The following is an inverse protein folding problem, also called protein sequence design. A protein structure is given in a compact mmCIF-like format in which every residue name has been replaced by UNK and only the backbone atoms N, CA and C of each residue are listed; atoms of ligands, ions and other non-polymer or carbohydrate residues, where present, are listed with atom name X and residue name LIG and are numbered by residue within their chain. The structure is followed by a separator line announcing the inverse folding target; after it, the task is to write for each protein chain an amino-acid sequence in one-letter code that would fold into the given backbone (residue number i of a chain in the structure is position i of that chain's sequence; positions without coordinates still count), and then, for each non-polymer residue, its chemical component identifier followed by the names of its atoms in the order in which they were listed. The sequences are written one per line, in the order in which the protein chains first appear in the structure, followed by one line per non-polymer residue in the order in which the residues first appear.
data_IF_933618807593
#
_entry.id   IF_933618807593
#
_cell.length_a   1.000
_cell.length_b   1.000
_cell.length_c   1.000
_cell.angle_alpha   90.00
_cell.angle_beta   90.00
_cell.angle_gamma   90.00
#
_symmetry.space_group_name_H-M   'P 1'
#
loop_
_entity.id
_entity.type
_entity.pdbx_description
1 polymer ?
#
# COMPACT_ATOMS: atom_id res chain seq x y z
N UNK A 1 -11.18 4.96 26.17
CA UNK A 1 -10.73 3.92 25.97
C UNK A 1 -9.77 4.08 24.27
N UNK A 2 -8.52 3.64 24.32
CA UNK A 2 -8.26 3.53 22.78
C UNK A 2 -8.91 2.33 22.29
N UNK A 3 -8.98 2.65 20.59
CA UNK A 3 -9.04 1.40 19.83
C UNK A 3 -8.37 1.99 18.25
N UNK A 4 -8.24 0.48 17.94
CA UNK A 4 -7.64 0.06 16.77
C UNK A 4 -8.41 -0.34 15.54
N UNK A 5 -8.66 0.09 14.50
CA UNK A 5 -9.02 -0.71 13.32
C UNK A 5 -7.60 -1.32 12.33
N UNK A 6 -8.07 -2.84 12.07
CA UNK A 6 -6.91 -2.78 11.42
C UNK A 6 -7.24 -3.10 10.21
N UNK A 7 -7.08 -2.29 9.03
CA UNK A 7 -7.62 -2.56 7.50
C UNK A 7 -6.85 -3.37 6.54
N UNK A 8 -7.49 -4.68 6.01
CA UNK A 8 -6.47 -6.03 5.30
C UNK A 8 -7.64 -5.52 3.71
N UNK A 9 -6.89 -6.23 2.84
CA UNK A 9 -7.05 -6.63 1.64
C UNK A 9 -7.31 -8.25 1.98
N UNK A 10 -8.22 -8.78 1.24
CA UNK A 10 -8.91 -10.31 1.57
C UNK A 10 -8.34 -11.45 0.36
N UNK A 11 -7.37 -10.40 -0.69
CA UNK A 11 -7.45 -11.18 -2.03
C UNK A 11 -6.28 -10.76 -2.46
N UNK A 12 -6.57 -10.07 -3.64
CA UNK A 12 -5.20 -10.04 -4.45
C UNK A 12 -4.82 -8.18 -4.38
N UNK A 13 -5.49 -7.38 -3.93
CA UNK A 13 -5.44 -5.67 -3.47
C UNK A 13 -6.79 -5.24 -4.18
N UNK A 14 -6.94 -4.47 -4.56
CA UNK A 14 -8.53 -3.14 -5.56
C UNK A 14 -9.75 -3.64 -4.55
N UNK A 15 -9.50 -3.91 -3.11
CA UNK A 15 -10.30 -4.61 -2.25
C UNK A 15 -11.60 -3.05 -1.93
N UNK A 16 -11.13 -2.07 -2.28
CA UNK A 16 -11.78 -0.83 -1.41
C UNK A 16 -11.41 -0.53 -0.34
N UNK A 17 -9.74 -0.81 0.38
CA UNK A 17 -9.20 -0.42 1.29
C UNK A 17 -9.02 1.40 1.54
N UNK A 18 -9.47 1.81 0.84
CA UNK A 18 -9.01 3.30 0.90
C UNK A 18 -10.84 3.70 1.64
N UNK A 19 -12.00 3.31 0.91
CA UNK A 19 -13.32 3.75 1.16
C UNK A 19 -13.59 2.63 2.73
N UNK A 20 -12.71 1.64 3.22
CA UNK A 20 -12.89 1.34 4.56
C UNK A 20 -12.23 1.83 5.86
N UNK A 21 -10.89 2.56 5.38
CA UNK A 21 -10.19 3.70 6.64
C UNK A 21 -11.09 4.81 6.34
N UNK A 22 -11.67 5.13 5.42
CA UNK A 22 -12.91 6.30 5.45
C UNK A 22 -13.75 5.70 6.47
N UNK A 23 -14.26 5.13 6.14
CA UNK A 23 -15.49 4.32 6.72
C UNK A 23 -15.50 4.31 8.11
N UNK A 24 -14.13 3.48 8.26
CA UNK A 24 -14.03 3.45 10.08
C UNK A 24 -13.41 4.70 10.77
N UNK A 25 -12.80 5.47 10.00
CA UNK A 25 -12.35 6.58 10.81
C UNK A 25 -13.38 7.79 10.89
N UNK A 26 -14.49 7.56 9.88
CA UNK A 26 -15.88 8.59 10.53
C UNK A 26 -16.85 7.62 11.31
N UNK A 27 -16.71 6.30 11.57
CA UNK A 27 -17.89 5.54 12.43
C UNK A 27 -17.16 6.32 14.01
N UNK A 28 -15.71 6.24 14.31
CA UNK A 28 -15.23 6.71 15.46
C UNK A 28 -15.25 8.06 15.98
N UNK A 29 -15.72 9.00 14.95
CA UNK A 29 -16.21 10.65 15.04
C UNK A 29 -14.81 10.62 16.74
N UNK A 30 -13.82 10.25 15.94
CA UNK A 30 -12.70 11.52 17.06
C UNK A 30 -11.12 11.21 16.29
N UNK A 31 -10.43 12.05 16.80
CA UNK A 31 -9.03 12.23 16.09
C UNK A 31 -8.18 10.64 15.74
N UNK A 32 -7.68 10.77 14.32
CA UNK A 32 -7.31 9.51 14.01
C UNK A 32 -6.07 9.37 13.46
N UNK A 33 -5.21 8.53 13.73
CA UNK A 33 -4.27 8.79 13.04
C UNK A 33 -4.18 7.54 11.80
N UNK A 34 -3.65 8.00 10.88
CA UNK A 34 -4.33 6.52 9.71
C UNK A 34 -2.58 5.89 9.36
N UNK A 35 -1.87 5.00 9.64
CA UNK A 35 -0.87 4.27 9.87
C UNK A 35 -0.67 3.27 8.36
N UNK A 36 0.32 3.97 8.14
CA UNK A 36 1.03 2.94 7.14
C UNK A 36 2.05 1.77 7.56
N UNK A 37 1.37 0.63 6.99
CA UNK A 37 1.97 -0.23 7.92
C UNK A 37 2.85 -1.05 7.30
N UNK A 38 2.71 -1.14 5.63
CA UNK A 38 3.88 -1.87 4.72
C UNK A 38 3.65 -1.39 3.25
N UNK A 39 4.72 -1.89 2.46
CA UNK A 39 4.76 -1.50 1.11
C UNK A 39 5.52 0.02 1.17
N UNK A 40 4.74 0.50 -0.02
CA UNK A 40 4.97 1.96 -0.47
C UNK A 40 4.25 3.15 -1.41
N UNK A 41 5.26 3.82 -2.16
CA UNK A 41 3.74 4.27 -3.28
C UNK A 41 3.20 3.32 -4.48
N UNK A 42 3.40 2.26 -4.59
CA UNK A 42 2.69 0.84 -5.14
C UNK A 42 1.34 0.75 -4.52
N UNK A 43 1.09 1.32 -3.46
CA UNK A 43 -0.20 1.54 -3.26
C UNK A 43 -1.18 2.34 -3.93
N UNK A 44 -2.45 1.97 -3.48
CA UNK A 44 -3.52 3.00 -4.80
C UNK A 44 -4.50 2.68 -3.84
N UNK A 45 -5.40 3.80 -2.85
CA UNK A 45 -6.33 3.61 -2.08
C UNK A 45 -7.44 4.31 -2.73
N UNK A 46 -8.31 4.36 -3.56
CA UNK A 46 -9.07 5.53 -3.96
C UNK A 46 -10.43 5.28 -3.27
N UNK A 47 -10.72 6.55 -2.63
CA UNK A 47 -11.91 7.69 -2.31
C UNK A 47 -12.32 8.41 -2.59
N UNK A 48 -13.49 8.22 -3.01
CA UNK A 48 -14.79 9.38 -3.70
C UNK A 48 -15.18 9.65 -2.77
N UNK A 49 -15.49 11.09 -2.62
CA UNK A 49 -16.12 12.05 -1.76
C UNK A 49 -17.82 12.35 -2.44
N UNK A 50 -18.43 12.69 -1.67
CA UNK A 50 -20.10 12.82 -2.22
C UNK A 50 -20.34 13.72 -3.03
N UNK A 51 -19.60 14.08 -3.02
CA UNK A 51 -19.63 16.10 -3.90
C UNK A 51 -18.71 15.49 -5.25
N UNK A 52 -18.19 14.56 -5.53
CA UNK A 52 -18.04 13.87 -6.61
C UNK A 52 -16.28 14.04 -6.76
N UNK A 53 -15.65 14.34 -5.86
CA UNK A 53 -14.11 14.61 -5.72
C UNK A 53 -13.38 12.98 -5.89
N UNK A 54 -12.40 12.93 -6.45
CA UNK A 54 -11.75 11.44 -6.39
C UNK A 54 -10.17 11.72 -5.99
N UNK A 55 -9.49 10.68 -5.05
CA UNK A 55 -8.18 10.88 -5.45
C UNK A 55 -7.95 9.44 -5.05
N UNK A 56 -6.54 9.10 -5.12
CA UNK A 56 -5.61 7.69 -4.91
C UNK A 56 -4.69 8.00 -4.37
N UNK A 57 -4.88 7.37 -3.00
CA UNK A 57 -4.03 7.30 -1.92
C UNK A 57 -3.16 6.64 -2.19
N UNK A 58 -1.42 6.93 -2.28
CA UNK A 58 -0.26 6.38 -2.17
C UNK A 58 0.67 6.57 -1.08
N UNK A 59 1.23 8.14 -0.30
CA UNK A 59 2.01 8.06 0.52
C UNK A 59 0.88 8.16 1.60
N UNK A 60 -0.38 8.92 1.63
CA UNK A 60 -0.97 9.85 2.84
C UNK A 60 -1.71 8.18 2.93
N UNK A 61 -1.99 8.38 4.13
CA UNK A 61 -3.25 7.68 4.67
C UNK A 61 -4.78 7.90 4.07
N UNK A 62 -5.97 6.94 3.55
CA UNK A 62 -6.85 7.30 3.01
C UNK A 62 -7.90 8.38 4.24
N UNK A 63 -7.74 8.03 4.99
CA UNK A 63 -8.52 8.74 6.05
C UNK A 63 -8.31 10.05 6.28
N UNK A 64 -7.23 10.74 5.50
CA UNK A 64 -6.44 12.51 5.50
C UNK A 64 -7.62 12.73 4.33
N UNK A 65 -8.07 12.03 3.69
CA UNK A 65 -9.57 12.48 3.01
C UNK A 65 -10.50 13.09 4.00
N UNK A 66 -10.83 12.93 5.25
CA UNK A 66 -11.64 13.32 5.78
C UNK A 66 -10.75 14.46 7.57
N UNK A 67 -10.01 14.34 7.25
CA UNK A 67 -8.71 14.90 8.03
C UNK A 67 -8.22 13.89 9.24
N UNK A 68 -7.88 13.22 9.20
CA UNK A 68 -7.09 12.10 9.46
C UNK A 68 -5.63 12.62 9.21
N UNK A 69 -4.33 12.23 10.61
CA UNK A 69 -3.18 12.36 10.27
C UNK A 69 -2.49 11.45 9.98
N UNK A 70 -1.71 11.05 8.51
CA UNK A 70 -0.86 10.07 8.27
C UNK A 70 0.32 9.28 9.32
N UNK A 71 0.62 8.38 9.03
CA UNK A 71 1.72 8.13 9.60
C UNK A 71 2.52 6.83 8.94
N UNK A 72 3.55 6.91 8.23
CA UNK A 72 4.36 6.05 7.76
C UNK A 72 5.26 5.18 8.92
N UNK A 73 4.59 4.13 9.07
CA UNK A 73 5.50 3.26 10.26
C UNK A 73 6.63 2.67 9.20
N UNK A 74 7.75 1.79 10.12
CA UNK A 74 8.98 1.85 9.89
C UNK A 74 9.47 0.54 8.75
N UNK A 75 8.10 -0.23 8.69
CA UNK A 75 7.99 -1.00 6.90
C UNK A 75 7.54 -0.53 6.09
N UNK A 76 7.09 0.89 6.06
CA UNK A 76 6.86 1.41 4.79
C UNK A 76 8.25 2.21 4.15
N UNK A 77 7.81 2.32 2.72
CA UNK A 77 9.13 2.51 1.76
C UNK A 77 8.42 4.49 1.58
N UNK A 78 9.14 5.07 2.00
CA UNK A 78 9.17 6.58 1.70
C UNK A 78 9.59 7.07 0.37
N UNK A 79 8.65 7.61 -0.79
CA UNK A 79 9.44 7.66 -2.21
C UNK A 79 9.17 9.65 -1.77
N UNK A 80 10.35 10.38 -2.18
CA UNK A 80 10.44 11.48 -1.97
C UNK A 80 9.59 12.59 -3.00
N UNK A 81 10.23 11.92 -3.97
CA UNK A 81 9.39 12.52 -5.61
C UNK A 81 7.88 12.00 -5.21
N UNK A 82 7.66 10.93 -5.37
CA UNK A 82 5.86 10.49 -5.43
C UNK A 82 5.73 11.17 -3.82
N UNK A 83 5.55 11.54 -2.88
CA UNK A 83 5.37 11.89 -1.74
C UNK A 83 5.13 13.58 -1.99
N UNK A 84 6.09 14.29 -2.82
CA UNK A 84 5.65 15.62 -3.29
C UNK A 84 4.38 15.90 -4.19
N UNK A 85 4.61 14.71 -5.07
CA UNK A 85 3.02 14.81 -6.29
C UNK A 85 1.95 14.72 -5.81
N UNK A 86 1.76 13.31 -5.01
CA UNK A 86 0.47 13.42 -4.24
C UNK A 86 0.17 14.85 -3.16
N UNK A 87 1.14 15.15 -2.08
CA UNK A 87 0.78 15.98 -1.49
C UNK A 87 0.36 17.18 -2.41
N UNK A 88 0.56 17.58 -3.51
CA UNK A 88 0.51 18.79 -4.23
C UNK A 88 -1.17 18.48 -4.56
N UNK A 89 -1.05 17.15 -5.51
CA UNK A 89 -2.77 17.07 -5.69
C UNK A 89 -3.63 16.84 -4.65
N UNK A 90 -3.13 17.14 -3.00
CA UNK A 90 -4.60 16.84 -1.99
C UNK A 90 -4.56 18.38 -1.90
N UNK A 91 -3.24 19.24 -1.92
CA UNK A 91 -3.39 20.59 -1.80
C UNK A 91 -4.40 21.23 -2.55
N UNK A 92 -4.58 20.98 -3.94
CA UNK A 92 -5.15 21.01 -5.36
C UNK A 92 -7.47 20.92 -4.83
N UNK A 93 -6.86 19.49 -4.16
CA UNK A 93 -7.99 19.19 -3.26
C UNK A 93 -8.90 20.17 -2.13
N UNK A 94 -8.12 21.21 -1.70
CA UNK A 94 -8.19 21.67 -0.73
C UNK A 94 -8.07 21.00 0.47
N UNK A 95 -7.51 19.83 0.33
CA UNK A 95 -7.12 19.26 1.52
C UNK A 95 -5.51 19.73 2.11
N UNK A 96 -5.28 19.42 3.21
CA UNK A 96 -4.14 20.32 4.75
C UNK A 96 -3.18 18.76 5.46
N UNK A 97 -3.38 17.81 3.96
CA UNK A 97 -2.68 16.71 4.57
C UNK A 97 -0.98 16.64 5.31
N UNK A 98 -1.46 16.02 7.13
CA UNK A 98 -0.32 15.99 7.61
C UNK A 98 0.33 15.02 8.20
N UNK A 99 1.62 14.30 8.34
CA UNK A 99 2.26 13.15 8.06
C UNK A 99 3.07 12.99 8.98
N UNK A 100 3.29 12.47 9.89
CA UNK A 100 4.31 11.12 10.93
C UNK A 100 5.39 10.32 9.41
N UNK A 101 6.85 10.20 9.95
CA UNK A 101 7.53 9.41 9.12
C UNK A 101 8.41 8.69 10.70
N UNK A 102 8.38 7.66 10.47
CA UNK A 102 9.34 6.61 11.34
C UNK A 102 10.44 7.12 10.60
N UNK A 103 11.78 7.25 11.98
CA UNK A 103 13.18 7.32 11.39
C UNK A 103 13.66 5.91 10.91
N UNK A 104 13.21 4.54 11.03
CA UNK A 104 13.25 3.82 10.38
C UNK A 104 12.64 3.14 9.34
N UNK A 105 11.75 3.94 8.64
CA UNK A 105 11.25 4.17 7.14
C UNK A 105 12.45 3.78 5.87
N UNK A 106 12.53 3.00 5.19
CA UNK A 106 13.47 2.70 3.87
C UNK A 106 13.19 4.10 2.82
N UNK A 107 13.99 4.60 2.68
CA UNK A 107 14.21 5.94 1.36
C UNK A 107 13.99 5.31 -0.27
N UNK A 108 12.93 5.42 -0.85
CA UNK A 108 13.36 5.33 -2.02
C UNK A 108 14.00 6.31 -2.88
N UNK A 109 14.39 6.01 -4.12
CA UNK A 109 15.27 6.64 -4.84
C UNK A 109 14.83 6.46 -6.29
N UNK A 110 15.17 7.20 -6.91
CA UNK A 110 14.76 7.35 -8.68
C UNK A 110 15.32 6.27 -9.40
N UNK A 111 16.83 5.97 -8.64
CA UNK A 111 17.75 4.91 -9.14
C UNK A 111 16.89 3.12 -9.27
N UNK A 112 16.37 3.53 -7.45
CA UNK A 112 15.40 2.27 -7.22
C UNK A 112 14.23 1.96 -8.62
N UNK A 113 13.71 3.16 -8.72
CA UNK A 113 12.59 3.14 -9.60
C UNK A 113 13.38 2.60 -10.79
N UNK A 114 14.22 3.44 -11.80
CA UNK A 114 14.66 3.04 -13.04
C UNK A 114 15.21 1.41 -12.89
N UNK A 115 16.13 0.93 -12.01
CA UNK A 115 16.59 -0.39 -11.95
C UNK A 115 14.98 -1.46 -11.22
N UNK A 116 14.20 -0.97 -11.34
CA UNK A 116 12.56 -2.16 -11.27
C UNK A 116 11.94 -1.69 -12.66
N UNK A 117 12.13 -0.65 -13.23
CA UNK A 117 11.83 -0.49 -14.48
C UNK A 117 12.19 -1.35 -15.70
N UNK A 118 14.06 -1.35 -15.61
CA UNK A 118 14.94 -1.72 -16.59
C UNK A 118 14.86 -3.45 -16.73
N UNK A 119 14.63 -3.87 -15.38
CA UNK A 119 14.34 -5.27 -15.08
C UNK A 119 12.86 -5.73 -15.37
N UNK A 120 12.30 -5.03 -15.31
CA UNK A 120 10.69 -6.06 -15.76
C UNK A 120 11.02 -5.76 -17.32
N UNK A 121 11.45 -4.37 -18.40
CA UNK A 121 11.58 -4.57 -19.61
C UNK A 121 12.24 -5.41 -20.18
N UNK A 122 13.56 -5.95 -19.16
CA UNK A 122 14.81 -7.01 -19.59
C UNK A 122 13.70 -8.47 -19.26
N UNK A 123 12.84 -8.19 -19.13
CA UNK A 123 12.03 -9.98 -18.55
C UNK A 123 11.40 -10.21 -19.82
N UNK A 124 10.82 -9.35 -20.49
CA UNK A 124 10.47 -9.18 -21.66
C UNK A 124 8.75 -9.70 -21.54
N UNK A 125 8.17 -11.06 -21.47
CA UNK A 125 7.36 -11.91 -21.86
C UNK A 125 7.33 -12.35 -20.50
N UNK A 126 8.21 -12.63 -19.68
CA UNK A 126 8.64 -13.56 -18.52
C UNK A 126 8.06 -12.12 -17.23
N UNK A 127 7.57 -11.45 -17.61
CA UNK A 127 7.64 -10.37 -16.06
C UNK A 127 6.98 -10.27 -15.30
N UNK A 128 7.05 -10.20 -14.15
CA UNK A 128 6.35 -10.30 -12.90
C UNK A 128 5.12 -9.02 -12.80
N UNK A 129 4.77 -8.03 -13.18
CA UNK A 129 4.59 -7.51 -13.14
C UNK A 129 4.34 -5.85 -12.02
N UNK A 130 5.46 -5.65 -11.72
CA UNK A 130 5.83 -4.79 -10.94
C UNK A 130 5.21 -2.90 -11.55
N UNK A 131 4.59 -2.52 -10.54
CA UNK A 131 4.14 -1.12 -10.90
C UNK A 131 5.22 -0.34 -11.11
N UNK A 132 6.79 -0.61 -11.30
CA UNK A 132 7.43 0.50 -11.75
C UNK A 132 7.99 1.45 -10.05
N UNK A 133 7.48 1.45 -9.12
CA UNK A 133 7.83 2.24 -8.06
C UNK A 133 9.17 2.01 -7.47
N UNK A 134 9.87 1.01 -7.62
CA UNK A 134 11.03 0.43 -7.11
C UNK A 134 11.19 -0.17 -5.68
N UNK A 135 9.79 -0.43 -5.26
CA UNK A 135 10.18 -1.01 -4.05
C UNK A 135 10.53 -2.27 -3.56
N UNK A 136 10.44 -3.30 -5.02
CA UNK A 136 11.48 -4.30 -4.08
C UNK A 136 13.42 -3.90 -4.42
N UNK A 137 13.71 -3.06 -5.46
CA UNK A 137 14.96 -2.32 -5.79
C UNK A 137 15.43 -1.77 -3.98
N UNK A 138 14.74 -1.04 -3.41
CA UNK A 138 14.82 -0.32 -2.25
C UNK A 138 15.11 -1.02 -1.31
N UNK A 139 14.19 -2.15 -0.95
CA UNK A 139 14.59 -3.13 -0.09
C UNK A 139 16.00 -3.90 -0.30
N UNK A 140 16.41 -4.44 -1.59
CA UNK A 140 17.47 -4.73 -1.64
C UNK A 140 18.84 -4.01 -1.82
N UNK A 141 18.40 -2.61 -2.28
CA UNK A 141 19.79 -1.47 -1.77
C UNK A 141 19.76 -1.11 -0.26
N UNK A 142 18.70 -1.18 0.35
CA UNK A 142 18.91 -1.05 2.15
C UNK A 142 19.07 -2.59 2.89
N UNK A 143 19.23 -3.58 2.16
CA UNK A 143 19.99 -4.55 2.86
C UNK A 143 21.59 -4.87 2.54
N UNK A 144 22.31 -4.39 2.04
CA UNK A 144 23.53 -3.83 1.49
C UNK A 144 24.26 -2.44 2.09
N UNK A 145 24.93 -2.45 2.79
CA UNK A 145 25.81 -1.08 3.23
C UNK A 145 26.87 -1.27 2.57
N UNK A 146 27.23 0.05 2.07
CA UNK A 146 26.86 1.26 2.42
C UNK A 146 25.93 2.09 1.99
N UNK A 147 25.13 1.15 0.74
CA UNK A 147 24.20 1.78 0.30
C UNK A 147 22.47 1.88 0.92
N UNK A 148 22.38 1.42 2.38
CA UNK A 148 20.82 1.45 2.97
C UNK A 148 20.70 2.98 3.73
N UNK A 149 19.29 3.56 3.13
CA UNK A 149 18.94 4.69 3.48
C UNK A 149 17.63 5.06 4.39
N UNK A 150 17.72 5.23 5.45
CA UNK A 150 16.39 5.19 6.40
C UNK A 150 16.31 6.78 6.67
N UNK A 151 14.93 7.22 6.68
CA UNK A 151 14.84 8.36 6.74
C UNK A 151 15.20 8.98 7.85
N UNK A 152 15.77 8.17 8.86
CA UNK A 152 16.17 9.04 9.40
C UNK A 152 17.89 9.88 9.64
N UNK A 153 18.75 8.40 8.53
CA UNK A 153 20.00 9.09 8.41
C UNK A 153 19.49 10.16 7.01
N UNK A 154 18.62 9.81 6.10
CA UNK A 154 18.37 11.39 5.39
C UNK A 154 18.07 12.41 5.94
N UNK A 155 17.71 12.51 7.29
CA UNK A 155 17.03 13.71 7.59
C UNK A 155 18.50 13.98 8.45
N UNK A 156 19.87 13.69 8.84
CA UNK A 156 20.92 14.02 9.23
C UNK A 156 21.50 14.68 8.24
N UNK A 157 21.98 14.18 7.19
CA UNK A 157 22.28 14.86 5.22
C UNK A 157 22.36 16.04 5.36
N UNK A 158 23.21 16.53 5.52
CA UNK A 158 23.03 17.67 4.48
C UNK A 158 22.95 17.59 3.09
N UNK A 159 23.15 18.96 2.47
CA UNK A 159 23.11 19.04 1.05
C UNK A 159 24.03 18.98 0.30
N UNK A 160 25.29 18.80 0.52
CA UNK A 160 26.06 17.94 -0.09
C UNK A 160 26.70 16.41 0.63
N UNK A 161 26.41 16.17 1.51
CA UNK A 161 26.30 14.87 1.60
C UNK A 161 25.44 14.11 0.71
N UNK A 162 24.13 14.40 0.78
CA UNK A 162 23.06 14.21 0.10
C UNK A 162 23.66 13.91 -1.38
N UNK A 163 23.88 14.43 -2.08
CA UNK A 163 24.40 15.20 -3.29
C UNK A 163 25.60 13.82 -3.40
N UNK A 164 26.66 13.84 -2.49
CA UNK A 164 27.73 12.87 -2.98
C UNK A 164 27.10 11.43 -2.29
N UNK A 165 26.08 10.83 -2.24
CA UNK A 165 25.58 10.21 -1.69
C UNK A 165 24.87 9.63 -3.35
N UNK A 166 24.32 10.57 -3.58
CA UNK A 166 23.07 10.42 -4.49
C UNK A 166 24.50 9.96 -6.15
N UNK A 167 25.36 10.73 -5.94
CA UNK A 167 26.37 10.27 -7.41
C UNK A 167 26.89 8.93 -7.01
N UNK A 168 27.32 8.38 -5.72
CA UNK A 168 27.40 7.22 -5.76
C UNK A 168 26.97 6.05 -6.08
N UNK A 169 24.87 6.07 -5.80
CA UNK A 169 24.38 5.55 -6.18
C UNK A 169 24.72 5.79 -7.60
N UNK A 170 24.52 6.33 -8.70
CA UNK A 170 24.63 6.69 -9.69
C UNK A 170 25.73 5.72 -10.44
N UNK A 171 26.68 6.22 -9.74
CA UNK A 171 27.86 5.80 -10.31
C UNK A 171 28.98 4.45 -10.04
N UNK A 172 28.06 3.93 -8.76
CA UNK A 172 28.70 2.46 -8.25
C UNK A 172 27.47 1.75 -8.02
N UNK A 173 26.87 2.37 -6.83
CA UNK A 173 25.59 0.93 -6.98
C UNK A 173 25.30 0.15 -7.84
N UNK A 174 24.51 1.51 -8.99
CA UNK A 174 23.31 1.12 -10.23
C UNK A 174 24.25 0.57 -11.55
N UNK A 175 25.43 0.67 -12.08
CA UNK A 175 26.34 -0.42 -12.85
C UNK A 175 26.33 -1.51 -11.85
N UNK A 176 26.83 -1.57 -10.95
CA UNK A 176 26.96 -2.37 -10.32
C UNK A 176 25.69 -4.24 -9.76
N UNK A 177 24.30 -3.33 -9.96
CA UNK A 177 23.54 -3.89 -9.33
C UNK A 177 23.15 -4.25 -10.83
N UNK A 178 23.47 -3.74 -12.18
CA UNK A 178 23.27 -4.38 -13.69
C UNK A 178 24.00 -5.22 -13.76
N UNK A 179 25.10 -5.13 -13.55
CA UNK A 179 26.26 -6.16 -14.00
C UNK A 179 25.91 -7.11 -13.31
N UNK A 180 25.57 -7.25 -12.12
CA UNK A 180 24.89 -8.67 -11.12
C UNK A 180 24.01 -9.31 -11.73
N UNK A 181 22.95 -8.83 -12.57
CA UNK A 181 21.87 -9.17 -13.08
C UNK A 181 22.17 -9.47 -14.47
N UNK A 182 23.11 -9.19 -15.60
CA UNK A 182 23.70 -9.34 -16.15
C UNK A 182 23.22 -8.37 -17.40
N UNK A 183 22.59 -7.07 -16.76
CA UNK A 183 21.91 -6.57 -18.00
C UNK A 183 22.21 -4.97 -17.75
N UNK A 184 21.81 -4.43 -18.96
CA UNK A 184 22.15 -3.29 -19.56
C UNK A 184 21.29 -2.35 -19.65
N UNK A 185 21.47 -1.01 -19.01
CA UNK A 185 20.69 0.43 -20.07
C UNK A 185 21.20 0.75 -21.45
N UNK A 186 19.52 1.13 -21.58
CA UNK A 186 19.59 1.64 -23.11
C UNK A 186 20.41 3.19 -22.97
N UNK A 187 20.59 3.75 -24.35
CA UNK A 187 20.78 5.34 -24.41
C UNK A 187 20.13 5.77 -23.75
N UNK A 188 18.80 6.35 -23.69
CA UNK A 188 17.82 7.18 -23.15
C UNK A 188 18.21 7.16 -20.90
N UNK A 189 18.15 5.66 -20.49
CA UNK A 189 18.19 5.56 -19.02
C UNK A 189 19.76 6.19 -18.79
N UNK A 190 20.83 5.74 -19.73
CA UNK A 190 22.59 6.59 -19.45
C UNK A 190 22.65 8.11 -19.55
N UNK A 191 21.88 8.68 -20.69
CA UNK A 191 21.62 9.83 -20.71
C UNK A 191 20.93 10.27 -19.42
N UNK A 192 19.69 10.19 -19.10
CA UNK A 192 19.18 10.52 -17.98
C UNK A 192 19.93 10.59 -16.71
N UNK A 193 21.07 9.44 -16.55
CA UNK A 193 21.94 9.15 -15.28
C UNK A 193 23.23 10.25 -15.84
N UNK A 194 23.10 10.42 -16.62
CA UNK A 194 24.63 11.40 -17.28
C UNK A 194 24.46 12.66 -17.13
N UNK A 195 23.15 12.95 -17.04
CA UNK A 195 22.58 14.74 -16.91
C UNK A 195 22.38 15.07 -15.92
N UNK A 196 23.17 14.48 -14.90
CA UNK A 196 22.80 15.29 -13.39
C UNK A 196 21.52 15.60 -12.77
N UNK A 197 20.45 15.90 -13.87
CA UNK A 197 18.90 16.16 -13.72
C UNK A 197 18.53 15.48 -12.30
N UNK A 198 18.40 13.73 -12.42
CA UNK A 198 18.23 12.83 -11.33
C UNK A 198 18.55 13.28 -9.81
N UNK A 199 20.09 13.75 -10.17
CA UNK A 199 20.46 14.30 -8.63
C UNK A 199 19.33 15.57 -8.16
N UNK A 200 19.66 16.33 -9.10
CA UNK A 200 18.56 18.10 -9.13
C UNK A 200 17.58 17.72 -8.53
N UNK A 201 16.69 17.07 -8.89
CA UNK A 201 15.24 17.02 -8.83
C UNK A 201 15.27 16.20 -7.30
N UNK A 202 15.88 15.04 -6.97
CA UNK A 202 16.52 14.22 -5.63
C UNK A 202 16.42 15.43 -4.98
N UNK A 203 17.36 16.44 -5.02
CA UNK A 203 17.30 16.60 -3.75
C UNK A 203 16.61 17.69 -3.52
N UNK A 204 15.77 18.31 -4.39
CA UNK A 204 14.47 19.19 -4.08
C UNK A 204 13.26 18.20 -3.46
N UNK A 205 13.41 17.27 -3.97
CA UNK A 205 12.39 16.53 -3.65
C UNK A 205 12.82 16.13 -1.80
N UNK A 206 13.55 15.26 -1.63
CA UNK A 206 14.39 15.56 -0.38
C UNK A 206 14.23 16.98 0.70
N UNK A 207 14.71 17.96 -0.11
CA UNK A 207 14.31 19.13 0.79
C UNK A 207 12.99 19.11 1.21
N UNK A 208 11.98 19.29 0.15
CA UNK A 208 10.81 19.07 0.39
C UNK A 208 9.84 17.95 1.26
N UNK A 209 10.31 16.79 1.43
CA UNK A 209 9.86 16.00 2.11
C UNK A 209 9.96 16.01 3.87
N UNK A 210 11.71 16.99 3.98
CA UNK A 210 12.00 16.70 5.43
C UNK A 210 11.19 18.36 6.05
N UNK A 211 11.28 19.14 4.86
CA UNK A 211 10.21 20.32 5.48
C UNK A 211 8.90 20.02 5.81
N UNK A 212 8.18 18.78 5.15
CA UNK A 212 6.89 18.78 4.89
C UNK A 212 6.07 17.59 6.02
N UNK A 213 6.89 16.93 6.51
CA UNK A 213 6.59 15.87 7.61
C UNK A 213 7.35 15.85 9.20
N UNK A 214 6.78 14.93 9.96
CA UNK A 214 7.36 15.24 11.12
C UNK A 214 7.80 13.59 11.29
N UNK A 215 9.01 13.84 11.86
CA UNK A 215 10.05 12.37 12.06
C UNK A 215 9.35 12.05 13.45
N UNK A 216 9.35 10.90 13.89
CA UNK A 216 9.53 10.23 15.34
C UNK A 216 10.14 8.67 15.17
N UNK A 217 10.36 8.55 16.41
CA UNK A 217 11.44 7.43 16.91
C UNK A 217 10.93 6.48 17.71
N UNK A 218 10.00 6.89 18.42
CA UNK A 218 9.55 6.35 19.55
C UNK A 218 7.76 6.12 19.26
N UNK A 219 7.38 4.68 18.98
CA UNK A 219 5.85 4.37 18.64
C UNK A 219 5.23 4.55 19.87
N UNK A 220 5.70 4.52 20.88
CA UNK A 220 4.39 4.40 21.93
C UNK A 220 4.00 5.75 22.34
N UNK A 221 4.98 6.84 22.44
CA UNK A 221 4.92 8.47 22.32
C UNK A 221 4.06 8.56 21.59
N UNK A 222 4.26 8.49 19.98
CA UNK A 222 3.39 8.91 19.24
C UNK A 222 2.12 8.03 19.25
N UNK A 223 1.87 6.79 19.27
CA UNK A 223 0.23 6.29 19.50
C UNK A 223 -0.38 7.15 20.87
N UNK A 224 0.09 7.33 21.81
CA UNK A 224 -0.75 7.85 22.75
C UNK A 224 -1.19 9.08 22.87
N UNK A 225 -0.94 9.80 21.86
CA UNK A 225 -1.75 11.01 21.74
C UNK A 225 -3.02 11.06 21.30
N UNK A 226 -3.37 9.76 20.38
CA UNK A 226 -4.11 9.44 19.57
C UNK A 226 -5.69 8.38 20.39
N UNK A 227 -6.59 9.08 20.21
CA UNK A 227 -7.70 8.06 20.50
C UNK A 227 -8.13 6.53 19.50
N UNK A 228 -8.07 7.14 18.32
CA UNK A 228 -8.18 6.15 17.42
C UNK A 228 -7.11 5.95 16.15
N UNK A 229 -6.45 4.61 15.97
CA UNK A 229 -5.60 3.89 15.02
C UNK A 229 -6.33 3.42 14.27
N UNK A 230 -5.95 3.80 12.88
CA UNK A 230 -6.05 3.03 11.67
C UNK A 230 -4.78 2.66 10.89
N UNK A 231 -5.08 1.43 11.18
CA UNK A 231 -4.08 0.82 10.53
C UNK A 231 -4.51 0.07 8.85
N UNK A 232 -3.95 0.59 7.94
CA UNK A 232 -4.23 0.85 6.50
C UNK A 232 -3.13 0.02 5.71
N UNK A 233 -3.50 -1.29 5.48
CA UNK A 233 -2.12 -2.31 4.69
C UNK A 233 -2.30 -2.08 3.38
N UNK A 234 -0.97 -1.83 2.51
CA UNK A 234 -1.01 -1.77 1.12
C UNK A 234 -1.14 -3.38 0.65
N UNK A 235 -1.79 -3.79 -0.70
CA UNK A 235 -2.25 -5.00 -1.24
C UNK A 235 -3.23 -5.74 -0.63
N UNK A 236 -3.37 -7.10 -0.64
CA UNK A 236 -4.13 -8.01 -0.15
C UNK A 236 -3.21 -9.62 0.17
N UNK A 237 -3.99 -10.11 0.85
CA UNK A 237 -3.26 -11.62 1.58
C UNK A 237 -3.18 -12.86 0.79
N UNK A 238 -3.79 -12.68 -0.26
CA UNK A 238 -2.50 -13.77 -1.45
C UNK A 238 -1.17 -13.13 -2.14
N UNK A 239 -1.23 -11.79 -1.88
CA UNK A 239 -0.12 -11.35 -2.34
C UNK A 239 1.19 -11.06 -1.38
N UNK A 240 1.21 -11.77 -0.12
CA UNK A 240 2.15 -11.99 0.80
C UNK A 240 3.43 -12.22 0.46
N UNK A 241 4.53 -11.68 0.79
CA UNK A 241 5.58 -12.23 0.69
C UNK A 241 5.81 -13.53 1.14
N UNK A 242 5.39 -14.25 2.30
CA UNK A 242 5.22 -15.57 2.84
C UNK A 242 4.51 -16.41 1.74
N UNK A 243 3.83 -16.34 0.62
CA UNK A 243 3.02 -16.85 0.18
C UNK A 243 3.89 -17.61 -0.54
N UNK A 244 4.67 -18.67 -0.37
CA UNK A 244 5.35 -19.33 -1.76
C UNK A 244 4.99 -20.04 -2.88
N UNK A 245 3.97 -20.51 -2.65
CA UNK A 245 2.90 -21.31 -3.89
C UNK A 245 3.06 -20.07 -5.52
N UNK A 246 2.63 -18.91 -4.98
CA UNK A 246 2.38 -17.93 -6.06
C UNK A 246 3.60 -16.88 -6.78
N UNK A 247 5.12 -17.32 -5.98
CA UNK A 247 5.68 -16.80 -5.86
C UNK A 247 6.81 -17.00 -7.75
N UNK A 248 7.08 -15.99 -8.30
CA UNK A 248 7.27 -14.91 -8.06
C UNK A 248 6.61 -13.35 -7.82
N UNK A 249 5.05 -13.85 -8.35
CA UNK A 249 3.89 -13.26 -8.72
C UNK A 249 3.30 -12.38 -7.19
N UNK A 250 4.29 -12.43 -6.42
CA UNK A 250 3.77 -11.35 -5.20
C UNK A 250 4.42 -10.02 -4.76
N UNK A 251 3.73 -9.41 -3.43
CA UNK A 251 4.82 -8.09 -3.18
C UNK A 251 5.89 -8.88 -2.22
N UNK A 252 6.59 -7.69 -2.25
CA UNK A 252 7.93 -8.24 -1.15
C UNK A 252 7.51 -7.64 0.30
N UNK A 253 6.43 -7.53 0.56
CA UNK A 253 5.94 -7.12 1.87
C UNK A 253 5.07 -7.76 2.56
N UNK A 254 5.32 -7.68 3.97
CA UNK A 254 4.00 -8.73 4.01
C UNK A 254 2.55 -8.15 4.43
N UNK A 255 1.35 -8.69 3.79
CA UNK A 255 0.45 -8.33 3.87
C UNK A 255 -0.94 -8.57 4.85
N UNK A 256 -0.23 -9.26 5.75
CA UNK A 256 -0.99 -10.01 7.00
C UNK A 256 -1.23 -8.68 8.27
N UNK A 257 -2.48 -9.10 9.19
CA UNK A 257 -2.45 -8.25 10.37
C UNK A 257 -1.58 -8.16 11.65
N UNK A 258 -0.34 -9.44 11.36
CA UNK A 258 0.00 -9.55 12.38
C UNK A 258 1.16 -8.60 12.68
N UNK A 259 1.35 -7.62 11.87
CA UNK A 259 2.23 -6.53 11.93
C UNK A 259 1.82 -5.34 13.01
N UNK A 260 0.67 -5.01 12.04
CA UNK A 260 -0.45 -4.23 13.18
C UNK A 260 -0.79 -4.39 14.30
N UNK A 261 -1.28 -5.92 14.69
CA UNK A 261 -0.98 -6.43 15.85
C UNK A 261 0.19 -6.08 16.84
N UNK A 262 1.42 -6.67 16.68
CA UNK A 262 2.26 -6.67 17.51
C UNK A 262 2.72 -5.06 17.22
N UNK A 263 1.98 -3.98 16.81
CA UNK A 263 2.49 -2.76 17.01
C UNK A 263 1.44 -2.04 18.09
N UNK A 264 0.27 -2.54 18.46
CA UNK A 264 -0.63 -2.26 18.70
C UNK A 264 -0.03 -3.08 20.37
N UNK A 265 0.07 -4.37 20.12
CA UNK A 265 0.72 -5.45 21.80
C UNK A 265 1.70 -4.44 22.37
N UNK A 266 2.31 -3.62 21.67
CA UNK A 266 3.44 -2.50 21.93
C UNK A 266 3.08 -1.59 23.18
N UNK A 267 1.51 -1.74 23.00
CA UNK A 267 1.21 -0.18 23.50
C UNK A 267 0.40 -0.14 25.03
N UNK A 268 1.01 0.76 25.69
CA UNK A 268 -0.01 0.30 27.44
C UNK A 268 -1.30 0.75 27.29
N UNK A 269 -2.21 -0.21 28.05
CA UNK A 269 -2.99 -0.18 28.74
C UNK A 269 -4.05 -0.89 27.27
N UNK A 270 -5.17 -1.32 27.60
CA UNK A 270 -6.07 -2.02 26.68
C UNK A 270 -6.20 -1.39 25.79
N UNK A 271 -6.33 -1.85 24.25
CA UNK A 271 -6.48 -1.15 23.26
C UNK A 271 -7.69 -2.15 22.54
N UNK A 272 -8.96 -1.54 22.38
CA UNK A 272 -10.04 -2.06 21.31
C UNK A 272 -9.78 -2.10 20.03
N UNK A 273 -9.87 -3.57 19.07
CA UNK A 273 -9.04 -3.77 18.43
C UNK A 273 -9.77 -4.84 17.34
N UNK A 274 -10.13 -4.39 16.33
CA UNK A 274 -11.33 -4.96 15.21
C UNK A 274 -10.31 -4.89 13.82
N UNK A 275 -10.50 -6.01 13.50
CA UNK A 275 -9.84 -6.37 12.25
C UNK A 275 -10.99 -6.18 10.71
N UNK A 276 -10.34 -5.55 10.12
CA UNK A 276 -12.00 -5.30 9.11
C UNK A 276 -11.24 -5.99 7.89
N UNK A 277 -11.49 -7.22 7.15
CA UNK A 277 -11.03 -7.51 5.65
C UNK A 277 -12.20 -7.16 5.15
N UNK A 278 -11.48 -6.59 3.90
CA UNK A 278 -12.18 -5.94 2.86
C UNK A 278 -11.82 -6.61 1.64
N UNK A 279 -12.90 -7.05 1.10
CA UNK A 279 -13.22 -7.85 -0.40
C UNK A 279 -14.04 -6.96 -1.07
N UNK A 280 -13.92 -7.37 -2.58
CA UNK A 280 -15.44 -7.28 -3.52
C UNK A 280 -16.15 -8.04 -3.40
N UNK A 281 -17.45 -8.15 -3.78
CA UNK A 281 -18.12 -8.69 -4.27
C UNK A 281 -17.69 -9.88 -5.81
N UNK A 282 -16.80 -9.50 -6.31
CA UNK A 282 -16.19 -10.29 -7.26
C UNK A 282 -14.04 -10.48 -7.24
N UNK A 283 -13.40 -11.02 -7.79
CA UNK A 283 -12.25 -10.75 -7.69
C UNK A 283 -12.15 -10.28 -8.83
N UNK A 284 -10.54 -9.19 -8.38
CA UNK A 284 -9.51 -8.88 -9.40
C UNK A 284 -8.08 -8.55 -8.86
N UNK A 285 -7.24 -8.71 -9.97
CA UNK A 285 -5.74 -9.41 -10.04
C UNK A 285 -5.08 -8.14 -11.03
N UNK A 286 -4.31 -7.34 -10.17
CA UNK A 286 -3.35 -7.42 -11.65
C UNK A 286 -2.34 -7.80 -11.71
N UNK A 287 -1.41 -7.45 -13.14
CA UNK A 287 -0.50 -8.33 -13.30
C UNK A 287 -0.26 -10.47 -13.67
N UNK A 288 0.93 -10.69 -13.83
CA UNK A 288 0.59 -12.10 -14.13
C UNK A 288 0.13 -12.50 -12.76
N UNK A 289 0.49 -14.18 -13.21
CA UNK A 289 0.37 -14.77 -11.72
C UNK A 289 -1.26 -15.90 -11.76
N UNK A 290 -1.00 -16.82 -11.05
CA UNK A 290 -2.19 -17.62 -10.84
C UNK A 290 -3.22 -17.05 -10.23
N UNK A 291 -4.55 -17.15 -11.14
CA UNK A 291 -5.84 -16.58 -10.70
C UNK A 291 -6.91 -17.79 -10.88
N UNK A 292 -6.99 -18.85 -9.91
CA UNK A 292 -8.17 -19.79 -10.36
C UNK A 292 -9.24 -19.09 -11.17
N UNK A 293 -10.02 -18.30 -10.31
CA UNK A 293 -11.03 -17.65 -10.72
C UNK A 293 -11.81 -16.93 -11.42
N UNK A 294 -10.41 -17.02 -12.55
CA UNK A 294 -10.55 -15.38 -13.46
C UNK A 294 -11.39 -16.06 -14.62
N UNK A 295 -12.06 -15.28 -14.77
CA UNK A 295 -13.01 -15.24 -15.93
C UNK A 295 -13.02 -13.64 -16.93
N UNK A 296 -13.56 -13.55 -18.09
CA UNK A 296 -14.25 -12.32 -18.34
C UNK A 296 -15.05 -11.83 -17.96
N UNK A 297 -14.76 -10.00 -17.92
CA UNK A 297 -15.89 -9.16 -17.18
C UNK A 297 -17.17 -9.45 -17.22
N UNK A 298 -17.34 -9.70 -18.52
CA UNK A 298 -18.39 -9.58 -19.17
C UNK A 298 -19.54 -11.03 -18.48
N UNK A 299 -19.46 -12.20 -17.85
CA UNK A 299 -19.43 -12.88 -16.78
C UNK A 299 -20.00 -12.28 -15.29
N UNK A 300 -19.29 -11.05 -15.20
CA UNK A 300 -19.62 -10.67 -14.01
C UNK A 300 -20.47 -9.57 -13.94
N UNK A 301 -20.37 -8.72 -14.86
CA UNK A 301 -21.41 -7.17 -15.14
C UNK A 301 -20.58 -6.93 -16.28
N UNK A 302 -21.78 -7.28 -18.00
CA UNK A 302 -20.98 -6.50 -18.79
C UNK A 302 -20.45 -4.87 -18.99
N UNK A 303 -21.40 -4.10 -18.17
CA UNK A 303 -21.98 -2.77 -18.63
C UNK A 303 -20.82 -2.11 -17.35
N UNK A 304 -19.74 -2.87 -16.58
CA UNK A 304 -19.01 -2.40 -15.66
C UNK A 304 -17.72 -1.51 -16.34
N UNK A 305 -17.72 -0.45 -15.28
CA UNK A 305 -16.25 0.29 -15.86
C UNK A 305 -15.44 0.35 -14.81
N UNK A 306 -14.82 0.30 -15.20
CA UNK A 306 -13.23 0.52 -14.37
C UNK A 306 -12.53 1.96 -14.28
N UNK A 307 -13.51 3.02 -13.26
CA UNK A 307 -12.41 4.16 -13.88
C UNK A 307 -11.13 3.79 -12.69
N UNK A 308 -10.82 3.19 -12.18
CA UNK A 308 -9.46 3.30 -11.70
C UNK A 308 -8.41 2.90 -12.52
N UNK A 309 -8.77 1.65 -12.79
CA UNK A 309 -7.39 0.87 -12.78
C UNK A 309 -6.96 0.80 -14.73
N UNK A 310 -6.83 2.37 -15.01
CA UNK A 310 -6.29 2.08 -16.64
C UNK A 310 -5.50 1.44 -17.17
N UNK A 311 -5.18 1.04 -18.07
CA UNK A 311 -3.94 0.16 -18.37
C UNK A 311 -2.98 1.08 -18.13
N UNK A 312 -1.88 0.55 -17.69
CA UNK A 312 -0.34 0.92 -17.60
C UNK A 312 0.65 -0.03 -18.14
N UNK A 313 2.28 0.33 -19.25
CA UNK A 313 2.83 -0.74 -19.08
C UNK A 313 3.55 -1.17 -18.97
N UNK A 314 3.57 -1.14 -17.12
CA UNK A 314 4.44 -1.58 -15.95
C UNK A 314 3.10 -3.53 -15.82
N UNK A 315 1.47 -2.70 -15.44
CA UNK A 315 1.15 -3.69 -15.14
C UNK A 315 -0.02 -4.32 -16.05
N UNK A 316 -0.03 -3.89 -17.24
CA UNK A 316 -1.07 -3.74 -18.29
C UNK A 316 -3.07 -3.53 -17.70
N UNK A 317 -3.48 -4.38 -17.97
CA UNK A 317 -4.96 -4.94 -17.87
C UNK A 317 -5.49 -5.34 -16.39
N UNK A 318 -6.11 -5.04 -16.05
CA UNK A 318 -6.53 -5.38 -14.11
C UNK A 318 -7.74 -6.82 -15.16
N UNK A 319 -7.34 -8.31 -14.15
CA UNK A 319 -8.03 -8.99 -15.02
C UNK A 319 -9.07 -9.46 -13.56
N UNK A 320 -10.08 -10.19 -14.01
CA UNK A 320 -11.32 -10.16 -13.28
C UNK A 320 -12.07 -11.77 -12.87
N UNK A 321 -12.22 -12.19 -11.62
CA UNK A 321 -12.69 -13.58 -11.27
C UNK A 321 -13.90 -14.04 -10.76
N UNK A 322 -14.87 -14.84 -10.91
CA UNK A 322 -15.74 -14.62 -9.84
C UNK A 322 -15.00 -14.90 -8.26
N UNK A 323 -16.34 -14.85 -7.28
CA UNK A 323 -15.78 -14.91 -5.68
C UNK A 323 -15.56 -16.35 -5.40
N UNK A 324 -14.67 -16.46 -5.42
CA UNK A 324 -14.02 -17.84 -4.67
C UNK A 324 -14.02 -17.79 -3.02
N UNK A 325 -15.35 -17.91 -2.56
CA UNK A 325 -15.83 -17.68 -0.96
C UNK A 325 -14.35 -18.53 -0.46
N UNK A 326 -14.46 -19.59 -0.61
CA UNK A 326 -13.84 -20.68 -0.27
C UNK A 326 -12.08 -20.45 -0.02
N UNK A 327 -11.74 -20.25 -0.80
CA UNK A 327 -10.27 -19.28 -0.73
C UNK A 327 -10.08 -17.82 0.01
N UNK A 328 -10.97 -17.24 -0.17
CA UNK A 328 -11.24 -16.08 0.63
C UNK A 328 -11.31 -16.63 1.85
N UNK A 329 -12.53 -17.02 2.31
CA UNK A 329 -12.23 -17.16 3.43
C UNK A 329 -11.39 -17.96 4.52
N UNK A 330 -10.79 -19.13 3.97
CA UNK A 330 -9.50 -19.59 4.39
C UNK A 330 -8.24 -18.71 4.36
N UNK A 331 -8.41 -17.50 3.37
CA UNK A 331 -6.84 -17.03 4.13
C UNK A 331 -7.47 -15.79 5.33
N UNK A 332 -8.71 -15.30 5.26
CA UNK A 332 -8.94 -14.34 6.40
C UNK A 332 -8.64 -15.35 7.39
N UNK A 333 -9.27 -16.62 8.00
CA UNK A 333 -9.51 -16.89 8.90
C UNK A 333 -7.54 -18.10 9.37
N UNK A 334 -6.71 -17.84 8.72
CA UNK A 334 -5.57 -18.23 8.60
C UNK A 334 -4.59 -16.76 9.30
N UNK A 335 -4.62 -15.51 8.47
CA UNK A 335 -4.17 -14.65 9.17
C UNK A 335 -4.69 -14.23 10.30
N UNK A 336 -6.78 -14.62 10.73
CA UNK A 336 -7.00 -14.15 12.12
C UNK A 336 -6.58 -14.86 13.05
N UNK A 337 -6.28 -16.31 12.62
CA UNK A 337 -5.36 -17.30 13.87
C UNK A 337 -4.57 -16.66 14.02
N UNK A 338 -3.42 -16.81 13.10
CA UNK A 338 -1.99 -16.01 13.62
C UNK A 338 -2.05 -14.88 14.60
N UNK A 339 -3.50 -13.58 14.05
CA UNK A 339 -2.99 -13.12 15.09
C UNK A 339 -3.94 -12.62 16.18
N UNK A 340 -4.63 -13.71 16.16
CA UNK A 340 -5.09 -14.12 18.02
C UNK A 340 -3.84 -14.76 18.95
N UNK A 341 -3.03 -15.22 17.90
CA UNK A 341 -2.02 -15.34 18.94
C UNK A 341 -1.36 -14.00 19.70
N UNK A 342 -1.52 -12.96 19.18
CA UNK A 342 -0.81 -11.72 19.26
C UNK A 342 -1.96 -10.72 20.44
N UNK A 343 -2.72 -11.15 19.96
CA UNK A 343 -4.21 -10.17 20.17
C UNK A 343 -5.63 -10.96 20.72
N UNK A 344 -5.21 -12.07 21.49
CA UNK A 344 -6.81 -13.01 21.72
C UNK A 344 -8.12 -12.35 21.72
N UNK A 345 -8.12 -11.12 21.94
CA UNK A 345 -9.44 -10.45 22.34
C UNK A 345 -9.95 -9.87 20.67
N UNK A 346 -9.30 -10.12 19.61
CA UNK A 346 -9.44 -9.20 18.65
C UNK A 346 -10.49 -9.74 17.98
N UNK A 347 -11.25 -8.72 17.44
CA UNK A 347 -12.47 -8.86 16.73
C UNK A 347 -12.43 -9.17 15.39
N UNK A 348 -13.11 -9.86 14.46
CA UNK A 348 -13.15 -9.54 12.97
C UNK A 348 -14.55 -9.42 12.32
N UNK A 349 -13.90 -8.76 11.59
CA UNK A 349 -15.54 -7.47 10.75
C UNK A 349 -14.82 -8.29 9.47
N UNK A 350 -15.97 -8.30 8.51
CA UNK A 350 -15.96 -8.19 6.92
C UNK A 350 -16.74 -6.84 6.36
N UNK A 351 -15.79 -6.35 5.11
CA UNK A 351 -16.12 -5.41 4.29
C UNK A 351 -16.36 -5.76 2.89
N UNK A 352 -17.70 -5.91 2.53
CA UNK A 352 -18.59 -6.17 0.85
C UNK A 352 -18.02 -5.66 0.20
N UNK A 353 -17.46 -4.61 -0.44
CA UNK A 353 -17.67 -3.69 -1.64
C UNK A 353 -17.98 -4.03 -3.16
N UNK A 354 -18.04 -3.14 -4.08
CA UNK A 354 -18.98 -3.15 -5.31
C UNK A 354 -19.94 -4.03 -5.81
N UNK A 355 -21.06 -4.22 -4.64
CA UNK A 355 -22.37 -4.54 -4.60
C UNK A 355 -22.92 -3.96 -5.70
N UNK A 356 -23.09 -2.82 -6.11
CA UNK A 356 -23.74 -2.17 -6.72
C UNK A 356 -23.08 -2.73 -8.28
N UNK A 357 -22.63 -2.85 -8.67
CA UNK A 357 -21.83 -3.81 -9.79
C UNK A 357 -22.16 -5.27 -9.89
N UNK A 358 -22.25 -6.12 -8.92
CA UNK A 358 -23.22 -7.85 -8.90
C UNK A 358 -24.53 -7.30 -8.50
N UNK A 359 -25.14 -6.46 -8.27
CA UNK A 359 -27.02 -6.32 -7.88
C UNK A 359 -27.15 -7.19 -6.54
N UNK A 360 -26.30 -6.47 -6.04
CA UNK A 360 -26.24 -6.86 -4.15
C UNK A 360 -25.71 -8.45 -3.81
N UNK A 361 -25.10 -9.12 -4.91
CA UNK A 361 -25.10 -10.40 -4.74
C UNK A 361 -23.06 -10.97 -4.78
N UNK A 362 -22.87 -12.10 -4.20
CA UNK A 362 -21.37 -12.11 -4.79
C UNK A 362 -21.31 -12.89 -6.10
N UNK A 363 -20.39 -12.63 -7.14
CA UNK A 363 -20.52 -12.93 -8.40
C UNK A 363 -19.89 -14.67 -8.17
N UNK A 364 -20.45 -16.01 -8.49
CA UNK A 364 -20.50 -16.63 -8.61
C UNK A 364 -21.59 -17.37 -7.66
N UNK A 365 -20.70 -18.91 -7.19
CA UNK A 365 -21.91 -19.50 -6.31
C UNK A 365 -22.54 -19.15 -4.79
N UNK A 366 -21.44 -18.61 -4.27
CA UNK A 366 -21.49 -18.52 -3.08
C UNK A 366 -22.35 -17.73 -2.05
N UNK A 367 -23.23 -18.09 -1.65
CA UNK A 367 -24.29 -17.08 -0.85
C UNK A 367 -23.87 -16.13 -0.18
N UNK A 368 -24.28 -14.81 -0.51
CA UNK A 368 -23.65 -13.77 0.94
C UNK A 368 -23.92 -13.93 2.20
N UNK A 369 -25.10 -14.72 2.49
CA UNK A 369 -25.62 -14.59 3.92
C UNK A 369 -24.54 -16.02 4.67
N UNK A 370 -24.25 -16.77 3.80
CA UNK A 370 -23.07 -18.18 3.93
C UNK A 370 -21.64 -17.52 4.02
N UNK A 371 -21.33 -16.75 3.66
CA UNK A 371 -20.35 -16.11 3.40
C UNK A 371 -19.79 -14.77 4.50
N UNK A 372 -20.66 -14.38 5.27
CA UNK A 372 -20.77 -13.22 6.16
C UNK A 372 -20.75 -14.06 7.93
N UNK A 373 -21.37 -15.32 7.82
CA UNK A 373 -21.48 -16.00 9.08
C UNK A 373 -20.05 -16.43 9.66
N UNK A 374 -20.19 -15.93 10.85
CA UNK A 374 -19.37 -16.14 12.04
C UNK A 374 -17.80 -14.95 11.83
N UNK A 375 -18.06 -13.76 11.30
CA UNK A 375 -17.76 -12.38 11.28
C UNK A 375 -18.38 -11.54 12.66
N UNK A 376 -18.18 -11.28 13.18
CA UNK A 376 -18.69 -9.78 14.34
C UNK A 376 -19.43 -8.83 13.59
N UNK A 377 -18.76 -8.35 12.66
CA UNK A 377 -19.73 -7.34 12.16
C UNK A 377 -19.85 -7.85 10.67
N UNK A 378 -20.32 -7.31 9.66
CA UNK A 378 -20.23 -7.12 8.44
C UNK A 378 -20.62 -5.89 7.88
N UNK A 379 -19.97 -5.07 7.12
CA UNK A 379 -20.28 -4.05 5.81
C UNK A 379 -20.45 -4.13 4.62
N UNK A 380 -21.56 -3.81 4.02
CA UNK A 380 -22.00 -3.98 2.80
C UNK A 380 -22.20 -2.71 2.53
N UNK A 381 -21.20 -2.31 0.82
CA UNK A 381 -21.27 -1.40 0.09
C UNK A 381 -21.38 -1.60 -1.04
N UNK A 382 -22.73 -0.79 -1.38
CA UNK A 382 -23.66 -0.72 -3.08
C UNK A 382 -22.30 0.56 -3.41
N UNK A 383 -22.03 1.17 -2.91
CA UNK A 383 -21.37 2.86 -3.50
C UNK A 383 -19.68 3.17 -3.24
N UNK A 384 -19.13 3.60 -4.20
CA UNK A 384 -18.02 3.88 -4.21
C UNK A 384 -17.63 4.77 -2.94
N UNK A 385 -18.47 5.69 -2.65
CA UNK A 385 -18.41 6.66 -1.84
C UNK A 385 -18.45 6.55 -0.64
N UNK A 386 -17.78 7.28 0.98
CA UNK A 386 -17.78 6.54 2.16
C UNK A 386 -19.52 7.40 1.93
N UNK A 387 -20.04 7.09 3.55
CA UNK A 387 -21.20 7.74 4.14
C UNK A 387 -21.09 8.81 4.47
N UNK A 388 -21.99 9.76 4.36
CA UNK A 388 -22.30 11.09 4.59
C UNK A 388 -22.03 11.53 6.20
#
# INVERSE_FOLDING_TARGET
MRQAVIIIGSSYGDEGKGLASVTAAKEKNAACLNILINGGAQRGHTVEWPDGRRHVFHHFGSASAIGAVSCADQDYIVNPLLFRQEKAELEELGLRPEMYVSSRCRVSLPWDMMLGQIIEENRGAARHGSCGCGIQETRLRFLHSPWALSFGDLTRLNKQEFTAYCERIAREYLPGRLRRLGMTMDQDWKAAVESGEMIRRSLNDWEYLKESVRMYDDWKTLSAAWPVLIFEAGQGLALDAENREDYPYLTPSRTTSQESARRIAELPGKTETEILYVTRSYLTRHGPGPFPSECPKEKINPDMIDRTNVPNPHQQALRYGLFDGKAVRRRILLDLSETRKILPEVRSSVMITHLNETGGKLAGDEKLENFIQGFDRCILSDRPVFPE
#
